data_IF_554266246138
#
_entry.id   IF_554266246138
#
_cell.length_a   1.000
_cell.length_b   1.000
_cell.length_c   1.000
_cell.angle_alpha   90.00
_cell.angle_beta   90.00
_cell.angle_gamma   90.00
#
_symmetry.space_group_name_H-M   'P 1'
#
loop_
_entity.id
_entity.type
_entity.pdbx_description
1 polymer ?
#
# COMPACT_ATOMS: atom_id res chain seq x y z
N UNK A 1 -7.36 10.29 -1.27
CA UNK A 1 -5.95 10.57 -0.81
C UNK A 1 -5.14 9.41 -2.30
N UNK A 2 -4.11 9.49 -2.62
CA UNK A 2 -3.05 8.58 -3.18
C UNK A 2 -2.36 7.98 -2.16
N UNK A 3 -2.48 6.63 -2.24
CA UNK A 3 -1.94 5.05 -1.35
C UNK A 3 -1.15 4.61 -2.26
N UNK A 4 -0.01 4.25 -1.97
CA UNK A 4 0.95 3.63 -2.95
C UNK A 4 0.75 1.98 -1.94
N UNK A 5 1.14 1.13 -3.30
CA UNK A 5 0.94 -0.22 -2.51
C UNK A 5 2.17 -0.77 -2.95
N UNK A 6 3.09 -0.90 -1.42
CA UNK A 6 4.46 -1.88 -1.34
C UNK A 6 4.22 -3.40 -0.94
N UNK A 7 5.16 -4.11 -1.71
CA UNK A 7 5.45 -5.94 -1.17
C UNK A 7 6.50 -6.49 -2.25
N UNK A 8 6.33 -8.06 -1.68
CA UNK A 8 7.08 -8.68 -2.51
C UNK A 8 6.31 -8.88 -3.82
N UNK A 9 7.33 -8.93 -4.83
CA UNK A 9 6.99 -8.85 -6.52
C UNK A 9 8.06 -10.26 -7.10
N UNK A 10 8.88 -9.98 -7.12
CA UNK A 10 9.85 -11.39 -7.58
C UNK A 10 9.83 -12.55 -6.64
N UNK A 11 9.93 -13.62 -7.50
CA UNK A 11 9.98 -14.78 -7.07
C UNK A 11 8.35 -15.63 -6.82
N UNK A 12 7.98 -14.67 -7.22
CA UNK A 12 6.07 -15.24 -6.83
C UNK A 12 5.44 -15.66 -7.70
N UNK A 13 4.59 -16.13 -8.04
CA UNK A 13 3.31 -16.75 -9.30
C UNK A 13 2.82 -15.18 -9.76
N UNK A 14 3.21 -15.03 -10.91
CA UNK A 14 2.45 -14.00 -12.02
C UNK A 14 2.98 -12.34 -11.14
N UNK A 15 3.91 -12.62 -10.59
CA UNK A 15 4.71 -11.48 -9.68
C UNK A 15 3.62 -11.14 -8.87
N UNK A 16 2.88 -11.77 -8.05
CA UNK A 16 2.08 -11.46 -6.92
C UNK A 16 1.06 -10.18 -7.42
N UNK A 17 1.17 -9.98 -8.54
CA UNK A 17 0.00 -8.91 -9.65
C UNK A 17 -1.54 -9.15 -8.83
N UNK A 18 -1.40 -10.57 -8.23
CA UNK A 18 -3.47 -10.70 -8.13
C UNK A 18 -3.45 -9.77 -7.11
N UNK A 19 -2.82 -9.76 -5.95
CA UNK A 19 -2.83 -9.25 -4.61
C UNK A 19 -2.27 -8.10 -4.36
N UNK A 20 -1.46 -7.52 -5.16
CA UNK A 20 -1.62 -5.62 -5.32
C UNK A 20 -2.82 -5.23 -6.21
N UNK A 21 -3.67 -5.95 -7.05
CA UNK A 21 -5.06 -5.96 -7.69
C UNK A 21 -6.55 -5.91 -6.59
N UNK A 22 -6.22 -6.37 -5.97
CA UNK A 22 -6.54 -6.85 -4.88
C UNK A 22 -6.67 -5.79 -3.74
N UNK A 23 -5.91 -5.69 -3.12
CA UNK A 23 -5.34 -4.45 -2.55
C UNK A 23 -5.95 -3.08 -2.90
N UNK A 24 -5.35 -2.58 -4.55
CA UNK A 24 -5.66 -1.43 -5.02
C UNK A 24 -7.21 -1.50 -5.20
N UNK A 25 -8.03 -2.29 -5.30
CA UNK A 25 -9.46 -2.42 -5.31
C UNK A 25 -10.30 -2.09 -3.97
N UNK A 26 -9.54 -2.67 -2.76
CA UNK A 26 -9.70 -1.74 -1.46
C UNK A 26 -9.63 -0.51 -1.53
N UNK A 27 -8.63 0.02 -1.45
CA UNK A 27 -7.80 1.35 -1.66
C UNK A 27 -9.08 2.15 -2.67
N UNK A 28 -9.50 1.90 -3.78
CA UNK A 28 -10.47 2.55 -4.81
C UNK A 28 -12.14 2.70 -3.48
N UNK A 29 -12.24 1.31 -3.56
CA UNK A 29 -13.87 0.80 -2.37
C UNK A 29 -13.53 1.92 -1.07
N UNK A 30 -12.43 2.46 -0.27
CA UNK A 30 -12.34 3.58 0.05
C UNK A 30 -12.66 4.70 -0.26
N UNK A 31 -12.85 5.05 -1.24
CA UNK A 31 -12.79 6.46 -1.77
C UNK A 31 -11.31 7.07 -2.08
N UNK A 32 -10.34 6.23 -1.98
CA UNK A 32 -9.05 6.65 -2.31
C UNK A 32 -8.26 6.62 -3.52
N UNK A 33 -7.10 6.67 -4.28
CA UNK A 33 -6.40 6.88 -5.47
C UNK A 33 -5.47 5.64 -5.01
N UNK A 34 -5.36 4.16 -6.08
CA UNK A 34 -4.18 3.42 -5.82
C UNK A 34 -3.16 3.58 -6.46
N UNK A 35 -1.86 3.74 -6.20
CA UNK A 35 -0.53 4.11 -6.90
C UNK A 35 0.42 2.05 -6.75
N UNK A 36 -0.26 2.05 -7.84
CA UNK A 36 0.19 0.07 -8.05
C UNK A 36 0.97 0.10 -8.93
N UNK A 37 2.38 -0.67 -8.62
CA UNK A 37 3.36 -0.51 -9.22
C UNK A 37 3.05 -1.88 -10.20
N UNK A 38 1.96 -2.89 -9.96
CA UNK A 38 1.70 -4.07 -10.84
C UNK A 38 1.13 -3.97 -11.91
N UNK A 39 0.74 -2.40 -12.07
CA UNK A 39 0.68 -2.09 -13.16
C UNK A 39 1.87 -1.68 -14.46
N UNK A 40 3.06 -1.79 -14.10
CA UNK A 40 4.07 -1.37 -14.93
C UNK A 40 4.31 -2.35 -16.03
N UNK A 41 4.77 -2.75 -17.07
CA UNK A 41 4.97 -3.38 -18.41
C UNK A 41 6.09 -4.37 -17.82
N UNK A 42 5.98 -5.38 -18.10
CA UNK A 42 6.81 -6.36 -17.82
C UNK A 42 8.58 -6.17 -18.99
N UNK A 43 9.20 -6.56 -18.34
CA UNK A 43 10.73 -6.72 -19.29
C UNK A 43 11.52 -5.55 -18.59
N UNK A 44 11.05 -4.68 -17.57
CA UNK A 44 12.20 -3.51 -17.11
C UNK A 44 13.14 -4.56 -16.01
N UNK A 45 14.46 -3.58 -16.20
CA UNK A 45 15.14 -4.25 -15.06
C UNK A 45 14.63 -3.30 -13.71
N UNK A 46 15.10 -4.30 -13.16
CA UNK A 46 14.78 -3.61 -11.76
C UNK A 46 15.12 -2.32 -10.76
N UNK A 47 16.20 -2.13 -11.52
CA UNK A 47 16.51 -0.33 -11.29
C UNK A 47 15.15 0.57 -11.70
N UNK A 48 15.10 0.37 -12.54
CA UNK A 48 14.00 1.21 -13.58
C UNK A 48 12.15 1.07 -12.93
N UNK A 49 12.20 -0.31 -12.35
CA UNK A 49 11.19 -0.69 -11.39
C UNK A 49 11.04 -0.10 -9.93
N UNK A 50 12.34 0.43 -9.65
CA UNK A 50 12.86 0.89 -8.27
C UNK A 50 12.54 2.56 -8.52
N UNK A 51 13.26 2.98 -9.67
CA UNK A 51 12.79 4.51 -10.16
C UNK A 51 11.78 4.97 -10.03
N UNK A 52 10.46 4.49 -10.81
CA UNK A 52 9.29 4.40 -10.97
C UNK A 52 8.28 4.36 -9.42
N UNK A 53 8.80 3.07 -8.73
CA UNK A 53 7.76 2.92 -7.74
C UNK A 53 8.67 3.55 -6.53
N UNK A 54 8.97 4.40 -6.41
CA UNK A 54 10.12 5.93 -5.37
C UNK A 54 9.10 6.95 -5.74
N UNK A 55 9.47 6.97 -7.32
CA UNK A 55 8.56 8.54 -7.61
C UNK A 55 7.00 8.39 -7.34
N UNK A 56 6.40 6.90 -7.40
CA UNK A 56 5.34 6.78 -7.32
C UNK A 56 4.90 7.26 -5.68
N UNK A 57 5.76 6.50 -4.92
CA UNK A 57 6.05 6.73 -3.24
C UNK A 57 5.86 8.16 -2.70
N UNK A 58 6.76 8.96 -3.54
CA UNK A 58 7.09 10.30 -3.39
C UNK A 58 5.86 11.18 -3.08
N UNK A 59 4.75 10.54 -4.37
CA UNK A 59 3.42 11.32 -4.57
C UNK A 59 2.14 10.64 -3.92
N UNK A 60 2.48 9.93 -3.47
CA UNK A 60 1.34 9.44 -2.45
C UNK A 60 1.28 10.03 -0.83
N UNK A 61 -0.08 9.90 -0.49
CA UNK A 61 -0.47 10.53 0.41
C UNK A 61 0.01 9.36 1.82
N UNK A 62 -0.18 8.54 1.88
CA UNK A 62 -0.16 7.11 2.32
C UNK A 62 0.50 6.18 1.98
N UNK A 63 1.33 5.27 2.28
CA UNK A 63 1.74 3.49 2.04
C UNK A 63 1.19 2.52 2.91
N UNK A 64 0.82 1.52 1.80
CA UNK A 64 0.12 0.45 1.86
C UNK A 64 0.95 -0.80 1.75
N UNK A 65 1.41 -1.25 3.04
CA UNK A 65 2.13 -2.58 2.86
C UNK A 65 1.75 -4.04 3.01
N UNK A 66 1.32 -4.82 1.83
CA UNK A 66 1.42 -6.12 1.71
C UNK A 66 1.98 -7.00 2.65
N UNK A 67 1.47 -8.16 3.38
CA UNK A 67 2.04 -9.35 3.91
C UNK A 67 2.98 -9.54 3.32
N UNK A 68 4.49 -10.02 4.01
CA UNK A 68 5.92 -10.13 3.83
C UNK A 68 6.40 -9.22 2.82
N UNK A 69 6.08 -8.18 3.18
CA UNK A 69 7.05 -7.17 2.79
C UNK A 69 8.60 -6.75 3.57
N UNK A 70 8.69 -7.00 4.64
CA UNK A 70 9.37 -7.72 5.69
C UNK A 70 10.78 -8.46 5.03
N UNK A 71 10.18 -9.54 4.11
CA UNK A 71 11.15 -10.22 3.29
C UNK A 71 11.65 -8.82 1.89
N UNK A 72 10.74 -8.28 1.44
CA UNK A 72 11.26 -7.48 0.04
C UNK A 72 12.52 -6.47 0.05
N UNK A 73 13.33 -6.81 -0.45
CA UNK A 73 14.29 -5.62 -0.53
C UNK A 73 13.88 -4.37 -1.33
N UNK A 74 12.89 -4.55 -2.00
CA UNK A 74 12.64 -3.34 -2.81
C UNK A 74 11.55 -2.64 -1.28
N UNK A 75 10.43 -3.35 -1.21
CA UNK A 75 9.59 -2.82 -0.18
C UNK A 75 9.86 -2.66 0.92
N UNK A 76 11.04 -2.94 1.39
CA UNK A 76 11.80 -2.04 2.36
C UNK A 76 12.78 -1.37 2.62
N UNK A 77 13.46 -0.64 1.16
CA UNK A 77 14.04 0.60 1.03
C UNK A 77 12.53 1.63 0.41
N UNK A 78 11.12 0.77 -0.35
CA UNK A 78 10.13 2.18 -0.03
C UNK A 78 10.04 2.30 1.31
N UNK A 79 9.31 1.69 2.49
CA UNK A 79 9.27 1.62 3.53
C UNK A 79 10.44 2.82 4.41
N UNK A 80 11.54 2.43 4.40
CA UNK A 80 12.65 3.23 4.49
C UNK A 80 12.45 4.64 3.95
N UNK A 81 12.18 4.74 2.78
CA UNK A 81 11.42 6.37 2.34
C UNK A 81 10.10 6.84 2.85
N UNK A 82 9.20 5.87 2.75
CA UNK A 82 8.15 5.93 3.46
C UNK A 82 8.39 6.75 4.97
N UNK A 83 9.39 6.35 5.42
CA UNK A 83 9.72 6.60 7.17
C UNK A 83 10.32 8.12 7.25
N UNK A 84 11.50 8.67 6.35
CA UNK A 84 11.95 9.75 6.31
C UNK A 84 11.33 10.58 5.08
N UNK A 85 10.06 10.58 4.65
CA UNK A 85 9.54 11.53 4.14
C UNK A 85 7.98 11.88 5.34
N UNK A 86 7.50 11.25 5.72
CA UNK A 86 6.57 11.33 7.14
C UNK A 86 5.49 10.68 6.24
N UNK A 87 5.50 9.86 5.57
CA UNK A 87 4.34 9.67 4.98
C UNK A 87 3.96 8.13 5.33
N UNK A 88 2.40 8.74 6.22
CA UNK A 88 1.83 7.45 7.26
C UNK A 88 1.86 5.78 6.38
N UNK A 89 1.69 5.08 7.44
CA UNK A 89 1.21 3.86 7.09
C UNK A 89 -0.39 3.20 7.02
N UNK A 90 -0.95 2.56 5.69
CA UNK A 90 -2.01 2.32 6.12
C UNK A 90 -2.47 0.87 6.21
N UNK A 91 -2.92 0.33 6.91
CA UNK A 91 -3.21 -1.05 6.86
C UNK A 91 -5.02 -1.12 6.60
N UNK A 92 -5.34 -2.02 5.54
CA UNK A 92 -6.78 -2.11 5.34
C UNK A 92 -6.90 -3.76 6.32
N UNK A 93 -8.26 -4.19 6.70
CA UNK A 93 -8.98 -4.70 7.43
C UNK A 93 -9.89 -5.56 6.57
N UNK A 94 -9.91 -6.61 6.33
CA UNK A 94 -10.85 -7.27 6.28
C UNK A 94 -11.98 -7.44 7.76
N UNK A 95 -12.61 -6.66 8.18
CA UNK A 95 -13.68 -6.48 9.81
C UNK A 95 -14.70 -7.72 9.59
N UNK A 96 -13.90 -9.13 9.90
CA UNK A 96 -14.74 -9.91 10.72
C UNK A 96 -14.87 -9.24 11.69
N UNK A 97 -15.99 -9.22 11.90
CA UNK A 97 -16.80 -8.85 13.43
C UNK A 97 -16.20 -9.11 14.84
N UNK A 98 -15.45 -8.20 15.31
CA UNK A 98 -15.21 -7.78 16.69
C UNK A 98 -14.11 -7.01 16.87
N UNK A 99 -14.86 -6.06 17.15
CA UNK A 99 -14.77 -4.96 18.80
C UNK A 99 -14.62 -3.67 18.27
N UNK A 100 -15.34 -2.89 17.93
CA UNK A 100 -15.62 -1.67 18.17
C UNK A 100 -14.85 -1.11 19.22
N UNK A 101 -13.65 -0.28 19.59
CA UNK A 101 -13.15 0.65 20.34
C UNK A 101 -12.02 1.65 19.80
N UNK A 102 -12.05 1.65 18.99
CA UNK A 102 -11.04 2.42 18.27
C UNK A 102 -11.19 3.46 17.15
N UNK A 103 -12.40 3.68 16.73
CA UNK A 103 -12.93 3.93 15.43
C UNK A 103 -13.58 5.66 15.98
N UNK A 104 -12.69 6.53 16.16
CA UNK A 104 -12.75 7.52 16.40
C UNK A 104 -11.64 8.60 15.78
N UNK A 105 -11.66 9.08 14.36
CA UNK A 105 -11.91 10.00 13.59
C UNK A 105 -11.89 10.31 11.85
N UNK A 106 -12.68 10.77 11.49
CA UNK A 106 -12.87 10.68 10.18
C UNK A 106 -13.63 9.73 9.60
N UNK A 107 -14.37 9.20 9.41
CA UNK A 107 -15.52 8.76 8.38
C UNK A 107 -16.03 9.94 7.75
N UNK A 108 -15.85 10.37 6.67
CA UNK A 108 -16.79 10.99 5.46
C UNK A 108 -17.56 10.31 4.99
N UNK A 109 -19.32 10.24 4.77
CA UNK A 109 -20.36 9.33 4.34
C UNK A 109 -20.32 9.09 2.85
N UNK A 110 -19.45 7.66 3.05
CA UNK A 110 -19.59 6.97 1.83
C UNK A 110 -18.83 5.83 1.55
N UNK A 111 -17.85 5.26 2.89
CA UNK A 111 -17.84 4.00 2.53
C UNK A 111 -17.26 3.15 4.11
N UNK A 112 -17.72 1.74 3.97
CA UNK A 112 -17.49 0.84 5.09
C UNK A 112 -16.23 0.27 5.16
N UNK A 113 -15.33 0.67 4.67
CA UNK A 113 -13.93 -0.04 5.09
C UNK A 113 -13.50 0.71 6.02
N UNK A 114 -13.24 0.17 7.39
CA UNK A 114 -12.59 0.49 8.84
C UNK A 114 -11.00 0.66 8.27
N UNK A 115 -10.28 1.56 8.30
CA UNK A 115 -8.75 2.21 7.78
C UNK A 115 -8.09 2.41 9.37
N UNK A 116 -7.40 1.75 9.66
CA UNK A 116 -6.21 1.80 10.63
C UNK A 116 -4.85 2.60 10.04
N UNK A 117 -4.76 4.00 10.98
CA UNK A 117 -3.62 4.60 10.87
C UNK A 117 -2.92 3.99 11.99
N UNK A 118 -1.48 3.67 11.48
CA UNK A 118 -0.83 2.58 12.25
C UNK A 118 -0.05 3.92 13.09
N UNK A 119 0.06 4.12 14.35
CA UNK A 119 1.07 5.39 15.25
C UNK A 119 2.17 4.87 15.09
N UNK A 120 3.58 6.15 14.93
CA UNK A 120 4.44 5.85 14.84
C UNK A 120 5.01 5.22 16.35
N UNK A 121 5.88 4.46 16.30
CA UNK A 121 6.50 4.36 17.70
C UNK A 121 7.71 4.88 17.43
#
# INVERSE_FOLDING_TARGET
MKVYIAGPMSGLPNFNRDRFNEIAGLVVKSGNIPLNPATLPDGLPERDYMAVGIAMLQCADAICLIDGWESSAGARAEKALADKLNIPRIRFSIAGWTNLRWIFRICRPGVTIPFYLEDRK
#
